data_IF_526262510769
#
_entry.id   IF_526262510769
#
_cell.length_a   1.000
_cell.length_b   1.000
_cell.length_c   1.000
_cell.angle_alpha   90.00
_cell.angle_beta   90.00
_cell.angle_gamma   90.00
#
_symmetry.space_group_name_H-M   'P 1'
#
loop_
_entity.id
_entity.type
_entity.pdbx_description
1 polymer ?
#
# COMPACT_ATOMS: atom_id res chain seq x y z
N UNK A 1 -32.64 35.13 -6.45
CA UNK A 1 -32.72 33.92 -6.80
C UNK A 1 -31.21 33.33 -7.11
N UNK A 2 -30.04 33.45 -6.10
CA UNK A 2 -29.16 32.75 -5.90
C UNK A 2 -28.34 31.94 -4.71
N UNK A 3 -29.26 32.18 -4.14
CA UNK A 3 -29.01 31.49 -2.82
C UNK A 3 -29.16 29.62 -2.93
N UNK A 4 -30.05 29.35 -3.77
CA UNK A 4 -30.58 27.63 -3.60
C UNK A 4 -29.72 27.11 -4.22
N UNK A 5 -28.72 27.76 -5.27
CA UNK A 5 -27.77 27.61 -6.25
C UNK A 5 -26.48 26.62 -5.35
N UNK A 6 -26.23 27.52 -4.60
CA UNK A 6 -24.90 27.16 -3.62
C UNK A 6 -25.00 26.51 -2.56
N UNK A 7 -26.42 25.89 -2.15
CA UNK A 7 -26.76 24.21 -1.09
C UNK A 7 -26.44 23.54 -1.69
N UNK A 8 -27.28 23.21 -3.32
CA UNK A 8 -27.10 22.28 -3.56
C UNK A 8 -25.62 21.58 -4.17
N UNK A 9 -24.62 22.65 -4.52
CA UNK A 9 -23.85 22.38 -5.30
C UNK A 9 -22.78 21.89 -4.20
N UNK A 10 -23.34 22.26 -2.15
CA UNK A 10 -22.22 21.89 -1.00
C UNK A 10 -22.68 19.99 -0.86
N UNK A 11 -23.92 19.79 -1.06
CA UNK A 11 -24.67 18.54 -1.44
C UNK A 11 -23.95 17.73 -2.04
N UNK A 12 -24.24 17.87 -3.20
CA UNK A 12 -23.81 17.00 -4.37
C UNK A 12 -22.04 16.96 -4.13
N UNK A 13 -21.16 17.95 -3.39
CA UNK A 13 -20.01 17.34 -2.84
C UNK A 13 -20.28 16.89 -1.79
N UNK A 14 -20.61 16.87 -0.91
CA UNK A 14 -21.12 15.82 0.62
C UNK A 14 -21.29 14.95 -0.08
N UNK A 15 -22.11 14.69 -1.10
CA UNK A 15 -22.43 13.13 -1.51
C UNK A 15 -21.22 12.40 -2.32
N UNK A 16 -20.31 12.95 -2.54
CA UNK A 16 -19.32 12.64 -3.25
C UNK A 16 -18.04 12.15 -2.67
N UNK A 17 -17.49 13.09 -1.53
CA UNK A 17 -16.54 13.03 -0.52
C UNK A 17 -17.31 11.86 -0.09
N UNK A 18 -16.18 10.52 0.01
CA UNK A 18 -16.02 9.60 0.72
C UNK A 18 -15.88 10.23 2.27
N UNK A 19 -16.80 9.42 3.00
CA UNK A 19 -16.75 9.58 4.65
C UNK A 19 -15.28 9.46 4.48
N UNK A 20 -14.48 9.92 6.60
CA UNK A 20 -13.32 9.47 7.01
C UNK A 20 -13.16 8.03 7.20
N UNK A 21 -14.72 7.53 7.67
CA UNK A 21 -14.26 6.45 7.79
C UNK A 21 -14.03 5.27 6.51
N UNK A 22 -14.87 5.51 5.40
CA UNK A 22 -15.20 4.98 4.31
C UNK A 22 -13.83 5.10 3.63
N UNK A 23 -12.52 5.88 3.89
CA UNK A 23 -11.57 6.16 3.42
C UNK A 23 -10.59 5.66 3.99
N UNK A 24 -10.97 5.56 5.55
CA UNK A 24 -10.24 4.63 6.12
C UNK A 24 -9.94 2.76 5.97
N UNK A 25 -11.42 2.62 5.77
CA UNK A 25 -11.67 1.48 5.05
C UNK A 25 -11.10 1.17 3.76
N UNK A 26 -11.17 2.06 2.59
CA UNK A 26 -10.70 1.51 1.34
C UNK A 26 -9.12 1.92 1.76
N UNK A 27 -8.51 3.06 2.66
CA UNK A 27 -7.07 2.50 2.67
C UNK A 27 -6.06 1.24 3.24
N UNK A 28 -6.81 1.03 4.42
CA UNK A 28 -6.96 -0.09 5.10
C UNK A 28 -6.96 -1.77 4.15
N UNK A 29 -7.87 -1.83 3.20
CA UNK A 29 -7.87 -2.56 2.19
C UNK A 29 -6.54 -2.86 0.95
N UNK A 30 -6.64 -1.53 0.53
CA UNK A 30 -5.27 -1.20 -0.03
C UNK A 30 -4.25 -1.55 0.38
N UNK A 31 -3.93 -1.34 1.34
CA UNK A 31 -2.74 -1.58 2.21
C UNK A 31 -2.60 -3.13 2.22
N UNK A 32 -4.02 -3.87 3.00
CA UNK A 32 -3.51 -5.55 2.61
C UNK A 32 -3.52 -5.82 1.11
N UNK A 33 -4.18 -5.53 0.48
CA UNK A 33 -4.10 -5.57 -0.74
C UNK A 33 -1.99 -5.84 -1.69
N UNK A 34 -2.10 -4.56 -1.28
CA UNK A 34 -0.39 -4.30 -1.57
C UNK A 34 0.50 -5.15 -1.10
N UNK A 35 0.84 -5.51 0.20
CA UNK A 35 1.31 -6.11 1.25
C UNK A 35 1.11 -7.63 0.27
N UNK A 36 -0.27 -8.23 0.49
CA UNK A 36 -0.06 -8.88 -0.52
C UNK A 36 0.62 -9.61 -1.55
N UNK A 37 0.47 -8.78 -2.77
CA UNK A 37 0.99 -8.44 -3.74
C UNK A 37 2.62 -8.75 -3.86
N UNK A 38 3.36 -7.56 -3.08
CA UNK A 38 4.40 -7.89 -2.57
C UNK A 38 4.93 -8.92 -2.23
N UNK A 39 4.09 -9.72 -1.28
CA UNK A 39 4.72 -11.03 -0.92
C UNK A 39 4.78 -11.86 -1.92
N UNK A 40 3.29 -12.33 -2.76
CA UNK A 40 3.77 -12.99 -3.56
C UNK A 40 4.64 -12.49 -4.90
N UNK A 41 4.70 -11.27 -4.99
CA UNK A 41 5.91 -10.92 -6.11
C UNK A 41 6.89 -12.04 -5.64
N UNK A 42 7.42 -11.38 -4.16
CA UNK A 42 8.66 -12.27 -3.65
C UNK A 42 8.86 -13.60 -3.43
N UNK A 43 7.62 -14.26 -2.89
CA UNK A 43 7.28 -15.47 -3.37
C UNK A 43 7.81 -16.23 -4.91
N UNK A 44 7.10 -15.84 -5.77
CA UNK A 44 7.39 -15.82 -7.44
C UNK A 44 8.63 -15.85 -7.81
N UNK A 45 9.36 -14.71 -7.26
CA UNK A 45 11.00 -14.49 -7.71
C UNK A 45 11.79 -15.36 -6.64
N UNK A 46 11.72 -15.37 -5.73
CA UNK A 46 12.31 -16.06 -4.54
C UNK A 46 13.07 -17.54 -5.42
N UNK A 47 11.80 -18.38 -5.95
CA UNK A 47 11.32 -19.30 -6.54
C UNK A 47 12.35 -19.66 -7.91
N UNK A 48 12.40 -18.80 -8.12
CA UNK A 48 13.17 -18.43 -9.70
C UNK A 48 14.68 -18.20 -9.39
N UNK A 49 15.09 -17.78 -8.00
CA UNK A 49 16.64 -17.39 -8.24
C UNK A 49 16.60 -15.65 -8.16
N UNK A 50 15.78 -15.28 -8.57
CA UNK A 50 16.07 -13.64 -9.28
C UNK A 50 16.36 -12.82 -8.12
N UNK A 51 17.54 -11.93 -8.71
CA UNK A 51 17.90 -10.87 -8.34
C UNK A 51 16.41 -9.41 -8.88
N UNK A 52 16.15 -8.55 -7.78
CA UNK A 52 15.61 -7.34 -7.84
C UNK A 52 16.25 -6.35 -7.50
N UNK A 53 16.34 -5.34 -8.12
CA UNK A 53 16.76 -3.76 -8.18
C UNK A 53 16.20 -3.43 -7.22
N UNK A 54 16.89 -2.64 -6.03
CA UNK A 54 16.28 -1.79 -4.67
C UNK A 54 16.93 -0.83 -4.43
N UNK A 55 16.23 0.36 -4.40
CA UNK A 55 16.51 1.94 -4.34
C UNK A 55 16.64 1.95 -2.71
N UNK A 56 18.16 2.77 -2.67
CA UNK A 56 18.85 2.50 -1.12
C UNK A 56 18.22 4.40 -0.47
N UNK A 57 18.86 4.60 0.35
CA UNK A 57 18.53 5.85 0.88
C UNK A 57 19.16 6.83 0.66
N UNK A 58 20.44 6.41 0.27
CA UNK A 58 21.57 7.52 -0.19
C UNK A 58 21.13 7.75 -1.78
N UNK A 59 19.77 7.05 -2.73
CA UNK A 59 19.75 7.07 -3.89
C UNK A 59 20.09 6.21 -5.06
N UNK A 60 20.98 4.95 -4.35
CA UNK A 60 21.71 4.27 -5.54
C UNK A 60 20.89 3.07 -5.63
N UNK A 61 20.42 2.64 -7.07
CA UNK A 61 19.83 1.30 -7.29
C UNK A 61 21.30 -0.18 -6.89
N UNK A 62 20.68 -1.22 -5.72
CA UNK A 62 21.49 -2.45 -5.87
C UNK A 62 20.18 -3.62 -6.36
N UNK A 63 21.37 -4.79 -6.27
CA UNK A 63 20.80 -5.64 -6.80
C UNK A 63 20.87 -7.17 -5.36
N UNK A 64 19.59 -7.00 -4.87
CA UNK A 64 19.32 -8.12 -3.92
C UNK A 64 18.34 -9.28 -4.22
N UNK A 65 18.68 -10.52 -3.62
CA UNK A 65 18.13 -11.43 -4.22
C UNK A 65 16.53 -11.65 -3.33
N UNK A 66 15.38 -12.02 -4.42
CA UNK A 66 13.91 -12.43 -3.81
C UNK A 66 14.04 -13.27 -2.28
N UNK A 67 15.06 -13.79 -2.32
CA UNK A 67 14.88 -14.88 -1.10
C UNK A 67 14.85 -13.94 -0.06
N UNK A 68 15.98 -13.10 0.17
CA UNK A 68 16.46 -12.25 1.36
C UNK A 68 15.88 -11.06 1.24
N UNK A 69 15.07 -10.44 0.87
CA UNK A 69 14.05 -9.51 0.68
C UNK A 69 12.40 -10.15 1.24
N UNK A 70 12.34 -11.82 1.32
CA UNK A 70 11.30 -12.10 1.41
C UNK A 70 11.63 -12.44 3.03
N UNK A 71 12.74 -12.77 3.37
CA UNK A 71 12.93 -13.57 4.61
C UNK A 71 12.55 -12.14 5.32
N UNK A 72 13.28 -10.64 4.91
CA UNK A 72 13.15 -9.28 5.66
C UNK A 72 11.92 -9.13 6.02
N UNK A 73 10.27 -8.97 4.79
CA UNK A 73 9.06 -9.29 5.04
C UNK A 73 8.59 -10.00 6.07
N UNK A 74 9.41 -11.00 6.32
CA UNK A 74 8.69 -11.95 7.24
C UNK A 74 8.88 -11.68 8.79
N UNK A 75 10.67 -11.47 8.67
CA UNK A 75 10.92 -11.02 10.30
C UNK A 75 9.87 -9.79 10.43
N UNK A 76 9.35 -8.89 9.79
CA UNK A 76 8.77 -7.89 9.79
C UNK A 76 7.19 -7.89 10.30
N UNK A 77 6.87 -8.86 9.96
CA UNK A 77 5.47 -9.73 10.22
C UNK A 77 5.53 -9.86 11.36
N UNK A 78 6.74 -10.51 11.59
CA UNK A 78 6.73 -11.57 13.08
C UNK A 78 6.66 -10.70 14.47
N UNK A 79 7.76 -9.61 13.90
CA UNK A 79 8.04 -8.17 14.93
C UNK A 79 6.81 -7.11 15.22
N UNK A 80 5.63 -7.19 13.90
CA UNK A 80 4.48 -6.41 13.80
C UNK A 80 3.48 -7.05 15.22
N UNK A 81 3.46 -8.49 15.14
CA UNK A 81 2.31 -9.35 15.89
C UNK A 81 2.99 -9.19 17.24
N UNK A 82 4.05 -9.02 18.39
CA UNK A 82 4.73 -8.59 19.44
C UNK A 82 4.52 -7.91 19.80
N UNK A 83 3.98 -6.39 19.09
CA UNK A 83 3.31 -5.51 19.50
C UNK A 83 2.10 -5.14 19.79
#
# INVERSE_FOLDING_TARGET
MARIEYMNLNFLNASRIMSNNEMQELSDKLRRGLQLAEKRLLEKNARNGKLLSQGTPDGKVIYVSATELLERLQEKEKESIKK
#
